data_IF_533842799779
#
_entry.id   IF_533842799779
#
_cell.length_a   1.000
_cell.length_b   1.000
_cell.length_c   1.000
_cell.angle_alpha   90.00
_cell.angle_beta   90.00
_cell.angle_gamma   90.00
#
_symmetry.space_group_name_H-M   'P 1'
#
loop_
_entity.id
_entity.type
_entity.pdbx_description
1 polymer ?
#
# COMPACT_ATOMS: atom_id res chain seq x y z
N UNK A 1 23.91 -23.34 -15.76
CA UNK A 1 24.51 -22.43 -14.60
C UNK A 1 24.21 -21.05 -15.02
N UNK A 2 23.00 -20.75 -15.13
CA UNK A 2 22.82 -19.54 -15.50
C UNK A 2 23.21 -18.02 -14.24
N UNK A 3 23.88 -17.11 -15.30
CA UNK A 3 24.59 -16.53 -14.53
C UNK A 3 23.44 -15.35 -14.37
N UNK A 4 23.23 -15.27 -12.69
CA UNK A 4 22.23 -14.70 -12.00
C UNK A 4 23.66 -13.35 -11.57
N UNK A 5 22.95 -12.68 -12.96
CA UNK A 5 24.24 -11.38 -12.77
C UNK A 5 23.61 -10.56 -11.50
N UNK A 6 24.90 -10.41 -10.25
CA UNK A 6 24.76 -9.49 -9.52
C UNK A 6 24.14 -8.12 -9.32
N UNK A 7 23.19 -7.27 -9.31
CA UNK A 7 22.84 -6.45 -9.06
C UNK A 7 23.62 -5.97 -7.57
N UNK A 8 24.31 -4.68 -7.59
CA UNK A 8 25.40 -4.26 -6.94
C UNK A 8 24.72 -4.08 -5.59
N UNK A 9 24.84 -4.53 -4.04
CA UNK A 9 24.02 -4.19 -3.09
C UNK A 9 24.89 -2.79 -2.41
N UNK A 10 23.89 -1.87 -1.83
CA UNK A 10 24.79 -0.44 -1.49
C UNK A 10 24.35 -1.02 -0.09
N UNK A 11 25.76 0.19 0.53
CA UNK A 11 26.42 -0.06 1.91
C UNK A 11 25.21 0.31 2.80
N UNK A 12 24.97 -0.75 3.56
CA UNK A 12 23.85 -0.65 5.02
C UNK A 12 24.47 0.10 5.78
N UNK A 13 23.90 1.02 6.77
CA UNK A 13 24.53 1.20 7.82
C UNK A 13 24.84 0.52 9.05
N UNK A 14 26.03 0.48 9.46
CA UNK A 14 26.48 -0.16 10.66
C UNK A 14 25.45 0.18 12.06
N UNK A 15 24.59 -0.65 12.40
CA UNK A 15 23.61 -1.12 13.39
C UNK A 15 24.68 -1.41 14.73
N UNK A 16 25.28 -0.65 14.90
CA UNK A 16 26.22 -0.79 16.41
C UNK A 16 26.07 -0.13 17.67
N UNK A 17 25.35 -0.82 18.16
CA UNK A 17 25.60 -0.22 19.62
C UNK A 17 25.89 -1.60 20.85
N UNK A 18 27.56 -1.16 20.78
CA UNK A 18 28.23 -2.04 22.00
C UNK A 18 26.94 -2.71 22.88
N UNK A 19 27.22 -3.46 22.89
CA UNK A 19 26.21 -4.79 23.60
C UNK A 19 27.35 -5.48 24.24
N UNK A 20 27.53 -5.99 25.59
CA UNK A 20 28.38 -6.68 26.47
C UNK A 20 28.74 -8.16 25.56
N UNK A 21 29.74 -8.24 25.13
CA UNK A 21 29.98 -9.90 24.41
C UNK A 21 29.65 -9.69 22.68
N UNK A 22 28.98 -8.65 22.48
CA UNK A 22 29.75 -8.22 21.09
C UNK A 22 30.93 -8.29 19.69
N UNK A 23 30.82 -8.97 18.72
CA UNK A 23 32.03 -7.73 18.24
C UNK A 23 32.00 -6.61 17.92
N UNK A 24 34.01 -6.15 17.91
CA UNK A 24 33.81 -4.79 17.67
C UNK A 24 33.24 -4.35 16.48
N UNK A 25 32.40 -3.17 16.22
CA UNK A 25 32.07 -2.60 15.08
C UNK A 25 33.49 -2.12 14.36
N UNK A 26 34.51 -1.63 15.04
CA UNK A 26 35.73 -1.42 14.16
C UNK A 26 36.39 -2.65 13.27
N UNK A 27 36.23 -3.94 14.15
CA UNK A 27 36.97 -4.88 13.55
C UNK A 27 36.05 -5.36 12.32
N UNK A 28 34.55 -5.37 12.63
CA UNK A 28 33.68 -5.46 11.33
C UNK A 28 33.79 -4.67 10.14
N UNK A 29 34.16 -3.64 10.51
CA UNK A 29 34.36 -2.79 9.20
C UNK A 29 35.53 -2.72 8.79
N UNK A 30 37.05 -3.26 9.90
CA UNK A 30 38.19 -3.48 9.08
C UNK A 30 38.22 -4.69 8.23
N UNK A 31 37.32 -5.92 8.59
CA UNK A 31 37.28 -6.98 7.58
C UNK A 31 36.60 -6.70 6.17
N UNK A 32 35.59 -5.86 6.26
CA UNK A 32 34.37 -5.22 5.14
C UNK A 32 35.16 -4.33 4.23
N UNK A 33 36.19 -3.61 4.72
CA UNK A 33 37.07 -2.63 4.12
C UNK A 33 38.36 -3.83 3.41
N UNK A 34 38.96 -4.46 4.28
CA UNK A 34 39.54 -5.38 3.38
C UNK A 34 39.14 -6.36 2.12
N UNK A 35 37.71 -6.44 2.36
CA UNK A 35 36.95 -7.36 1.44
C UNK A 35 37.19 -6.31 0.41
N UNK A 36 36.78 -4.73 0.20
CA UNK A 36 36.70 -4.26 -0.61
C UNK A 36 38.05 -3.89 -1.19
N UNK A 37 38.91 -3.71 -0.44
CA UNK A 37 40.57 -3.99 -0.80
C UNK A 37 41.12 -5.10 -1.79
N UNK A 38 40.21 -5.95 -1.29
CA UNK A 38 40.82 -6.95 -2.51
C UNK A 38 40.02 -7.77 -3.75
N UNK A 39 39.01 -6.40 -3.52
CA UNK A 39 38.12 -6.49 -4.92
C UNK A 39 39.13 -5.74 -5.94
N UNK A 40 40.25 -4.88 -5.37
CA UNK A 40 40.56 -4.18 -6.53
C UNK A 40 42.31 -4.73 -6.74
N UNK A 41 42.15 -5.45 -6.56
CA UNK A 41 43.78 -6.24 -6.90
C UNK A 41 43.58 -6.39 -8.54
N UNK A 42 44.91 -5.82 -8.89
CA UNK A 42 45.53 -5.88 -9.89
C UNK A 42 45.61 -6.98 -11.00
N UNK A 43 45.20 -8.55 -10.38
CA UNK A 43 45.46 -9.85 -10.84
C UNK A 43 44.12 -10.49 -10.53
N UNK A 44 43.90 -11.42 -11.00
CA UNK A 44 43.15 -12.87 -10.42
C UNK A 44 43.81 -13.45 -9.09
N UNK A 45 45.21 -13.63 -9.07
CA UNK A 45 45.93 -14.43 -8.41
C UNK A 45 46.09 -13.35 -6.94
N UNK A 46 46.29 -12.23 -7.43
CA UNK A 46 46.18 -11.74 -5.98
C UNK A 46 45.17 -11.02 -5.60
N UNK A 47 44.21 -11.12 -6.22
CA UNK A 47 42.61 -11.42 -5.70
C UNK A 47 42.07 -12.37 -5.03
N UNK A 48 42.66 -13.56 -5.50
CA UNK A 48 42.11 -15.64 -4.85
C UNK A 48 42.95 -15.38 -3.26
N UNK A 49 44.71 -14.43 -3.47
CA UNK A 49 45.11 -14.89 -2.30
C UNK A 49 44.56 -13.54 -0.87
N UNK A 50 44.26 -12.14 -1.48
CA UNK A 50 43.58 -11.46 -0.80
C UNK A 50 42.46 -11.60 0.28
N UNK A 51 41.61 -12.82 -0.81
CA UNK A 51 40.33 -12.81 -0.60
C UNK A 51 40.50 -14.15 0.26
N UNK A 52 41.24 -15.12 0.21
CA UNK A 52 41.57 -15.88 1.09
C UNK A 52 41.99 -15.67 2.65
N UNK A 53 42.60 -14.33 3.08
CA UNK A 53 43.12 -13.85 4.01
C UNK A 53 41.98 -13.28 4.14
N UNK A 54 40.94 -12.46 4.03
CA UNK A 54 39.51 -12.26 4.20
C UNK A 54 38.95 -13.05 5.05
N UNK A 55 38.86 -14.41 4.50
CA UNK A 55 38.16 -15.78 4.80
C UNK A 55 38.95 -15.99 6.05
N UNK A 56 39.83 -16.39 6.01
CA UNK A 56 40.83 -16.85 7.19
C UNK A 56 40.32 -16.03 8.42
N UNK A 57 40.58 -14.55 8.26
CA UNK A 57 40.35 -13.57 9.65
C UNK A 57 39.28 -13.42 9.71
N UNK A 58 38.11 -13.60 9.20
CA UNK A 58 36.72 -13.62 9.45
C UNK A 58 35.98 -14.78 10.32
N UNK A 59 37.07 -15.82 9.48
CA UNK A 59 36.69 -17.64 10.68
C UNK A 59 37.56 -17.12 11.63
N UNK A 60 38.56 -16.27 12.21
CA UNK A 60 39.19 -16.50 13.31
C UNK A 60 38.63 -15.72 14.28
N UNK A 61 37.88 -14.55 13.51
CA UNK A 61 37.02 -13.92 14.25
C UNK A 61 35.88 -14.61 15.27
N UNK A 62 35.11 -15.22 14.20
CA UNK A 62 34.07 -15.65 14.57
C UNK A 62 34.47 -17.26 16.33
N UNK A 63 35.64 -17.46 15.72
CA UNK A 63 36.23 -18.61 16.49
C UNK A 63 36.27 -17.90 17.89
N UNK A 64 36.32 -16.55 17.75
CA UNK A 64 37.02 -15.67 18.95
C UNK A 64 35.46 -15.83 19.63
N UNK A 65 34.44 -15.17 19.47
CA UNK A 65 33.28 -14.56 19.42
C UNK A 65 32.11 -15.54 18.70
N UNK A 66 31.97 -16.85 19.32
CA UNK A 66 30.97 -18.07 18.58
C UNK A 66 29.40 -17.44 19.11
N UNK A 67 29.54 -16.80 20.29
CA UNK A 67 27.81 -16.36 20.70
C UNK A 67 27.65 -15.18 20.55
N UNK A 68 28.53 -14.26 19.79
CA UNK A 68 28.13 -13.08 19.59
C UNK A 68 26.79 -12.70 18.91
N UNK A 69 26.09 -12.00 19.70
CA UNK A 69 24.92 -11.63 18.26
C UNK A 69 25.02 -10.89 17.06
N UNK A 70 26.29 -10.12 16.81
CA UNK A 70 26.37 -9.74 15.90
C UNK A 70 27.66 -10.81 14.60
N UNK A 71 28.16 -11.02 15.21
CA UNK A 71 28.62 -12.95 14.38
C UNK A 71 28.23 -12.77 13.27
N UNK A 72 26.72 -12.94 13.24
CA UNK A 72 25.95 -13.25 11.67
C UNK A 72 26.43 -11.61 10.49
N UNK A 73 26.90 -10.37 10.74
CA UNK A 73 27.52 -9.41 10.46
C UNK A 73 29.04 -10.06 9.35
N UNK A 74 29.86 -10.83 10.47
CA UNK A 74 30.72 -11.54 10.12
C UNK A 74 30.51 -12.47 9.01
N UNK A 75 29.57 -13.34 9.47
CA UNK A 75 29.28 -14.29 8.28
C UNK A 75 28.84 -14.12 6.81
N UNK A 76 27.96 -12.48 6.86
CA UNK A 76 27.85 -11.97 5.39
C UNK A 76 28.98 -11.31 5.00
N UNK A 77 30.18 -10.91 5.57
CA UNK A 77 31.60 -11.20 5.36
C UNK A 77 32.25 -11.60 4.71
N UNK A 78 32.07 -12.89 5.18
CA UNK A 78 32.38 -14.41 4.96
C UNK A 78 31.61 -14.73 3.16
N UNK A 79 30.39 -15.25 3.63
CA UNK A 79 29.56 -15.42 2.37
C UNK A 79 30.06 -14.76 1.05
N UNK A 80 30.20 -12.92 1.27
CA UNK A 80 30.67 -12.15 0.28
C UNK A 80 31.87 -12.84 -0.32
N UNK A 81 32.74 -12.90 0.60
CA UNK A 81 34.42 -13.52 0.43
C UNK A 81 34.12 -14.83 -0.57
N UNK A 82 33.51 -15.53 -0.19
CA UNK A 82 33.46 -17.11 -0.74
C UNK A 82 32.54 -16.68 -2.06
N UNK A 83 31.89 -16.01 -1.98
CA UNK A 83 31.47 -16.17 -3.29
C UNK A 83 32.19 -15.48 -4.58
N UNK A 84 33.08 -14.26 -3.71
CA UNK A 84 34.21 -14.43 -4.97
C UNK A 84 35.12 -15.06 -5.12
N UNK A 85 35.34 -15.64 -3.93
CA UNK A 85 36.63 -16.88 -4.10
C UNK A 85 35.92 -18.05 -5.44
N UNK A 86 34.54 -18.47 -4.95
CA UNK A 86 34.13 -19.26 -6.49
C UNK A 86 33.59 -18.95 -7.85
N UNK A 87 33.99 -17.80 -7.56
CA UNK A 87 33.63 -16.88 -9.73
C UNK A 87 34.89 -17.15 -9.62
N UNK A 88 36.26 -16.65 -9.19
CA UNK A 88 37.79 -16.67 -9.48
C UNK A 88 38.35 -18.05 -9.77
N UNK A 89 37.61 -19.14 -9.03
CA UNK A 89 37.98 -20.72 -8.86
C UNK A 89 36.92 -21.64 -8.29
N UNK A 90 36.52 -21.83 -9.41
CA UNK A 90 35.29 -22.57 -8.94
C UNK A 90 35.46 -24.49 -8.66
N UNK A 91 36.24 -24.34 -8.21
CA UNK A 91 36.13 -26.10 -7.68
C UNK A 91 35.72 -26.18 -6.53
N UNK A 92 35.19 -27.96 -6.64
CA UNK A 92 34.70 -28.62 -5.67
C UNK A 92 35.04 -28.01 -3.95
N UNK A 93 36.07 -27.85 -3.72
CA UNK A 93 36.26 -27.37 -2.48
C UNK A 93 35.90 -26.37 -2.13
N UNK A 94 35.87 -25.45 -2.75
CA UNK A 94 35.67 -24.04 -2.62
C UNK A 94 34.05 -23.71 -2.84
N UNK A 95 33.32 -24.51 -3.80
CA UNK A 95 32.21 -24.64 -3.60
C UNK A 95 31.15 -25.31 -2.45
N UNK A 96 32.05 -26.50 -1.51
CA UNK A 96 31.26 -26.92 -0.59
C UNK A 96 31.65 -25.89 0.51
N UNK A 97 32.46 -25.51 1.17
CA UNK A 97 32.82 -24.14 1.44
C UNK A 97 31.95 -23.49 1.72
N UNK A 98 31.70 -22.45 0.68
CA UNK A 98 30.67 -21.72 0.46
C UNK A 98 28.93 -21.74 0.59
N UNK A 99 28.42 -23.34 0.58
CA UNK A 99 27.49 -23.82 0.84
C UNK A 99 27.34 -23.81 2.16
N UNK A 100 28.36 -24.48 2.93
CA UNK A 100 29.07 -24.59 4.26
C UNK A 100 28.77 -22.86 4.97
N UNK A 101 29.32 -22.39 4.61
CA UNK A 101 29.08 -20.87 5.01
C UNK A 101 27.18 -20.16 4.95
N UNK A 102 26.93 -20.31 3.58
CA UNK A 102 25.37 -20.35 3.44
C UNK A 102 24.41 -20.97 4.56
N UNK A 103 24.89 -22.70 4.79
CA UNK A 103 24.15 -23.31 5.75
C UNK A 103 24.46 -22.20 7.53
N UNK A 104 25.47 -21.80 7.83
CA UNK A 104 25.62 -21.28 9.05
C UNK A 104 24.78 -19.82 9.06
N UNK A 105 25.08 -18.94 7.93
CA UNK A 105 24.24 -17.44 7.83
C UNK A 105 23.05 -17.82 7.54
N UNK A 106 22.27 -18.96 7.16
CA UNK A 106 20.93 -19.63 7.03
C UNK A 106 20.45 -19.25 8.46
N UNK A 107 21.03 -19.99 9.24
CA UNK A 107 20.70 -20.28 10.76
C UNK A 107 20.65 -18.70 11.85
N UNK A 108 20.81 -17.77 10.92
CA UNK A 108 20.52 -16.39 11.54
C UNK A 108 18.88 -15.76 11.72
N UNK A 109 19.24 -15.35 12.95
CA UNK A 109 17.42 -14.61 13.15
C UNK A 109 16.73 -13.55 12.37
N UNK A 110 15.81 -13.40 12.62
CA UNK A 110 15.33 -12.00 11.67
C UNK A 110 15.65 -10.84 11.65
N UNK A 111 16.19 -10.52 12.59
CA UNK A 111 16.80 -9.09 12.76
C UNK A 111 17.97 -9.13 11.41
N UNK A 112 18.35 -10.02 10.78
CA UNK A 112 19.48 -10.62 9.94
C UNK A 112 18.61 -11.43 8.36
N UNK A 113 17.66 -10.79 8.39
CA UNK A 113 17.24 -11.09 7.26
C UNK A 113 17.68 -10.66 5.99
N UNK A 114 17.63 -9.73 5.87
CA UNK A 114 18.25 -9.30 4.85
C UNK A 114 19.81 -9.57 4.21
N UNK A 115 20.87 -10.35 5.42
CA UNK A 115 22.15 -10.59 5.52
C UNK A 115 21.96 -12.16 4.78
N UNK A 116 20.99 -13.20 5.47
CA UNK A 116 20.84 -14.34 5.21
C UNK A 116 19.91 -14.58 3.76
N UNK A 117 19.39 -13.83 3.50
CA UNK A 117 18.60 -13.73 1.89
C UNK A 117 19.14 -14.82 0.58
N UNK A 118 20.27 -13.97 0.31
CA UNK A 118 21.06 -14.61 -0.62
C UNK A 118 21.26 -16.08 -0.42
N UNK A 119 21.94 -16.00 0.62
CA UNK A 119 22.40 -17.64 0.85
C UNK A 119 21.08 -18.91 1.02
N UNK A 120 20.03 -18.11 1.37
CA UNK A 120 18.79 -19.06 1.64
C UNK A 120 18.28 -19.88 0.21
N UNK A 121 18.49 -18.54 -0.97
CA UNK A 121 17.53 -18.65 -1.44
C UNK A 121 18.95 -19.69 -2.51
N UNK A 122 20.01 -19.34 -2.20
CA UNK A 122 21.32 -20.08 -3.01
C UNK A 122 20.74 -21.93 -2.65
N UNK A 123 20.95 -22.15 -1.18
CA UNK A 123 20.87 -23.39 -0.68
C UNK A 123 18.88 -23.74 -1.16
N UNK A 124 18.33 -23.18 -1.21
CA UNK A 124 16.56 -23.55 -1.73
C UNK A 124 17.27 -24.16 -3.78
N UNK A 125 17.82 -23.29 -4.53
CA UNK A 125 18.17 -23.87 -5.39
C UNK A 125 19.25 -25.34 -5.72
N UNK A 126 20.39 -25.10 -4.95
CA UNK A 126 21.06 -26.35 -5.26
C UNK A 126 20.33 -27.42 -4.19
N UNK A 127 19.51 -27.06 -3.12
CA UNK A 127 18.83 -28.45 -2.54
C UNK A 127 17.85 -28.76 -3.96
N UNK A 128 16.98 -28.19 -4.49
CA UNK A 128 15.79 -28.46 -5.80
C UNK A 128 16.88 -29.22 -6.95
N UNK A 129 18.25 -28.45 -7.26
CA UNK A 129 19.10 -29.40 -8.03
C UNK A 129 19.64 -30.77 -7.50
N UNK A 130 19.86 -30.58 -6.57
CA UNK A 130 20.45 -32.22 -6.49
C UNK A 130 18.88 -33.18 -6.25
N UNK A 131 18.33 -32.78 -6.16
CA UNK A 131 16.72 -33.12 -5.81
C UNK A 131 16.19 -33.93 -7.57
N UNK A 132 17.07 -33.11 -8.74
CA UNK A 132 16.69 -33.41 -9.84
C UNK A 132 14.99 -32.77 -10.37
N UNK A 133 14.69 -31.78 -9.14
CA UNK A 133 13.62 -30.96 -9.49
C UNK A 133 13.48 -30.59 -11.34
N UNK A 134 12.03 -30.86 -11.49
CA UNK A 134 11.50 -29.72 -12.49
C UNK A 134 11.31 -28.45 -12.41
N UNK A 135 10.91 -27.47 -13.99
CA UNK A 135 11.01 -26.20 -13.39
C UNK A 135 9.61 -26.18 -12.18
N UNK A 136 8.61 -26.50 -12.00
CA UNK A 136 7.17 -26.72 -11.23
C UNK A 136 7.81 -26.79 -9.57
N UNK A 137 8.62 -27.63 -9.74
CA UNK A 137 8.84 -28.04 -8.52
C UNK A 137 10.08 -27.44 -8.02
N UNK A 138 10.51 -26.39 -8.63
CA UNK A 138 12.06 -25.70 -8.22
C UNK A 138 11.38 -24.58 -7.76
N UNK A 139 9.76 -24.00 -8.58
CA UNK A 139 9.76 -22.57 -8.41
C UNK A 139 8.52 -23.40 -7.49
N UNK A 140 7.94 -24.30 -7.10
CA UNK A 140 7.12 -24.48 -5.76
C UNK A 140 7.80 -24.50 -4.25
N UNK A 141 9.53 -25.08 -4.77
CA UNK A 141 10.03 -24.70 -3.28
C UNK A 141 10.69 -23.72 -2.60
N UNK A 142 10.39 -22.41 -3.75
CA UNK A 142 10.19 -20.78 -3.12
C UNK A 142 9.29 -20.69 -1.80
N UNK A 143 7.73 -21.05 -2.15
CA UNK A 143 7.04 -21.41 -1.18
C UNK A 143 7.25 -20.88 0.29
N UNK A 144 8.12 -22.38 1.27
CA UNK A 144 8.45 -22.25 2.19
C UNK A 144 9.84 -20.94 2.22
N UNK A 145 10.21 -20.63 1.46
CA UNK A 145 11.26 -19.28 1.71
C UNK A 145 10.62 -18.15 1.88
N UNK A 146 9.69 -17.95 0.88
CA UNK A 146 8.71 -16.40 0.97
C UNK A 146 7.98 -16.59 2.61
N UNK A 147 7.41 -17.83 3.04
CA UNK A 147 6.83 -17.75 4.38
C UNK A 147 8.02 -17.62 5.59
N UNK A 148 9.42 -18.31 5.26
CA UNK A 148 10.17 -17.81 6.32
C UNK A 148 10.65 -16.71 6.11
N UNK A 149 10.42 -15.77 5.71
CA UNK A 149 10.91 -14.38 5.44
C UNK A 149 9.84 -13.17 5.92
N UNK A 150 8.78 -13.96 6.27
CA UNK A 150 7.25 -13.80 6.20
C UNK A 150 7.30 -12.31 7.76
N UNK A 151 6.68 -11.49 7.83
CA UNK A 151 6.67 -10.03 8.72
C UNK A 151 8.66 -9.48 8.88
N UNK A 152 9.25 -10.11 7.88
CA UNK A 152 10.35 -9.16 7.80
C UNK A 152 10.59 -7.85 6.66
N UNK A 153 11.99 -7.23 7.12
CA UNK A 153 12.11 -6.25 6.17
C UNK A 153 12.33 -6.17 4.74
N UNK A 154 12.43 -7.63 4.76
CA UNK A 154 12.86 -8.61 3.24
C UNK A 154 11.85 -8.78 2.47
N UNK A 155 10.57 -9.06 3.37
CA UNK A 155 9.57 -9.91 2.70
C UNK A 155 9.37 -9.63 1.31
N UNK A 156 8.91 -8.20 0.78
CA UNK A 156 8.48 -7.77 -0.21
C UNK A 156 9.56 -8.43 -1.35
N UNK A 157 11.01 -8.21 -1.29
CA UNK A 157 11.86 -8.43 -1.97
C UNK A 157 12.13 -9.81 -2.25
N UNK A 158 11.33 -10.39 -1.37
CA UNK A 158 11.41 -12.37 -1.13
C UNK A 158 10.59 -12.27 -2.13
N UNK A 159 9.19 -11.94 -1.79
CA UNK A 159 8.50 -11.98 -2.90
C UNK A 159 8.46 -11.88 -4.15
N UNK A 160 8.97 -10.75 -4.42
CA UNK A 160 9.44 -10.09 -5.86
C UNK A 160 10.43 -11.33 -6.68
N UNK A 161 11.74 -11.39 -5.80
CA UNK A 161 12.05 -12.77 -6.02
C UNK A 161 11.25 -14.04 -7.21
N UNK A 162 10.74 -14.59 -5.85
CA UNK A 162 9.90 -15.51 -5.91
C UNK A 162 8.86 -15.44 -6.89
N UNK A 163 8.20 -14.06 -7.27
CA UNK A 163 7.40 -14.14 -8.66
C UNK A 163 8.46 -14.23 -9.97
N UNK A 164 9.17 -13.57 -10.30
CA UNK A 164 10.47 -13.78 -11.14
C UNK A 164 10.86 -14.99 -11.52
N UNK A 165 10.88 -15.64 -10.58
CA UNK A 165 11.57 -17.24 -10.59
C UNK A 165 10.30 -18.09 -11.48
N UNK A 166 9.40 -17.32 -10.87
CA UNK A 166 7.82 -18.44 -10.69
C UNK A 166 7.52 -18.19 -12.30
N UNK A 167 7.98 -16.87 -12.76
CA UNK A 167 7.77 -16.16 -14.09
C UNK A 167 8.99 -16.75 -15.39
N UNK A 168 9.84 -17.10 -15.02
CA UNK A 168 10.95 -17.45 -15.42
C UNK A 168 10.46 -19.17 -16.09
N UNK A 169 10.29 -19.67 -14.71
CA UNK A 169 9.95 -21.33 -14.97
C UNK A 169 8.83 -21.64 -15.18
N UNK A 170 7.62 -20.76 -15.91
CA UNK A 170 6.47 -21.09 -16.19
C UNK A 170 5.33 -21.44 -14.85
N UNK A 171 5.63 -21.10 -14.15
CA UNK A 171 4.45 -21.85 -12.99
C UNK A 171 3.53 -20.66 -13.05
N UNK A 172 2.61 -20.68 -13.59
CA UNK A 172 1.82 -19.12 -13.04
C UNK A 172 0.81 -19.24 -11.96
N UNK A 173 0.64 -20.87 -11.67
CA UNK A 173 0.05 -20.94 -10.17
C UNK A 173 0.67 -20.68 -9.04
N UNK A 174 2.01 -20.28 -8.94
CA UNK A 174 2.99 -19.84 -7.86
C UNK A 174 2.59 -18.01 -8.14
N UNK A 175 2.71 -17.91 -9.23
CA UNK A 175 2.49 -16.48 -9.47
C UNK A 175 1.16 -15.45 -9.46
N UNK A 176 0.11 -16.32 -9.53
CA UNK A 176 -1.26 -16.18 -8.33
C UNK A 176 -1.44 -16.23 -7.30
N UNK A 177 -0.76 -17.07 -6.43
CA UNK A 177 -0.59 -17.23 -5.39
C UNK A 177 -0.22 -15.90 -4.50
N UNK A 178 1.25 -15.76 -4.96
CA UNK A 178 1.98 -14.72 -4.36
C UNK A 178 1.48 -13.47 -4.73
N UNK A 179 0.42 -13.06 -5.81
CA UNK A 179 -0.20 -12.14 -5.86
C UNK A 179 -1.25 -11.94 -4.89
N UNK A 180 -2.27 -12.64 -4.29
CA UNK A 180 -3.06 -12.78 -3.67
C UNK A 180 -2.32 -12.20 -2.11
N UNK A 181 -0.89 -12.84 -2.13
CA UNK A 181 -0.30 -12.29 -0.65
C UNK A 181 0.16 -10.77 -0.99
N UNK A 182 0.46 -10.81 -1.97
CA UNK A 182 0.66 -8.89 -2.40
C UNK A 182 -0.18 -8.24 -1.75
N UNK A 183 -1.41 -8.74 -2.58
CA UNK A 183 -2.71 -7.86 -2.39
C UNK A 183 -3.19 -7.67 -1.03
N UNK A 184 -3.13 -8.73 -0.15
CA UNK A 184 -3.56 -8.81 0.90
C UNK A 184 -2.46 -8.01 2.35
N UNK A 185 -1.43 -8.31 2.01
CA UNK A 185 0.21 -7.75 3.04
C UNK A 185 0.97 -6.36 2.39
N UNK A 186 0.80 -6.13 0.89
CA UNK A 186 1.70 -4.98 0.12
C UNK A 186 0.51 -4.77 -0.29
N UNK A 187 -0.66 -4.19 -0.21
CA UNK A 187 -1.47 -3.85 -1.10
C UNK A 187 -0.98 -2.44 -1.18
N UNK A 188 -0.63 -1.25 -0.96
CA UNK A 188 0.05 -0.28 -0.99
C UNK A 188 1.61 0.20 -1.05
N UNK A 189 2.44 -1.06 -1.50
CA UNK A 189 3.67 -0.89 -1.46
C UNK A 189 3.65 -0.93 -3.01
N UNK A 190 4.10 0.48 -3.19
CA UNK A 190 4.70 1.00 -4.59
C UNK A 190 5.47 0.57 -5.87
N UNK A 191 6.58 0.09 -5.13
CA UNK A 191 7.36 -0.76 -5.63
C UNK A 191 6.65 -2.07 -6.47
N UNK A 192 6.69 -2.54 -5.65
CA UNK A 192 5.68 -3.82 -6.05
C UNK A 192 4.40 -3.99 -7.02
N UNK A 193 3.60 -2.64 -6.65
CA UNK A 193 2.47 -1.87 -7.70
C UNK A 193 3.60 -1.99 -9.52
N UNK A 194 4.53 -1.32 -9.11
CA UNK A 194 5.36 -0.81 -9.81
C UNK A 194 5.66 -2.27 -10.84
N UNK A 195 6.95 -3.20 -9.97
CA UNK A 195 6.89 -4.27 -10.28
C UNK A 195 5.57 -5.44 -11.03
N UNK A 196 4.45 -5.10 -10.62
CA UNK A 196 3.50 -6.09 -11.10
C UNK A 196 3.12 -5.30 -12.82
N UNK A 197 2.92 -3.99 -12.95
CA UNK A 197 2.89 -3.20 -14.17
C UNK A 197 3.94 -3.40 -15.10
N UNK A 198 5.57 -3.77 -14.60
CA UNK A 198 6.50 -4.18 -15.53
C UNK A 198 6.27 -5.21 -15.90
N UNK A 199 6.17 -6.16 -15.01
CA UNK A 199 6.50 -7.98 -15.13
C UNK A 199 5.03 -8.94 -15.31
N UNK A 200 4.63 -8.04 -14.94
CA UNK A 200 3.10 -8.92 -15.32
C UNK A 200 2.37 -8.86 -16.38
N UNK A 201 2.53 -8.40 -17.08
CA UNK A 201 1.92 -7.31 -18.06
C UNK A 201 1.12 -8.17 -19.09
N UNK A 202 -0.11 -8.12 -19.75
CA UNK A 202 -1.04 -8.54 -19.82
C UNK A 202 -2.57 -8.65 -19.07
N UNK A 203 -2.68 -8.34 -17.38
CA UNK A 203 -3.91 -8.06 -16.77
C UNK A 203 -4.06 -7.08 -15.72
N UNK A 204 -5.24 -6.31 -15.66
CA UNK A 204 -5.89 -5.69 -15.28
C UNK A 204 -5.51 -6.21 -13.32
N UNK A 205 -4.85 -5.32 -12.59
CA UNK A 205 -5.48 -5.65 -11.24
C UNK A 205 -5.75 -4.22 -10.33
N UNK A 206 -6.21 -4.43 -8.91
CA UNK A 206 -6.13 -3.78 -8.39
C UNK A 206 -5.57 -3.44 -7.07
N UNK A 207 -5.62 -2.06 -7.23
CA UNK A 207 -4.20 -1.39 -6.12
C UNK A 207 -5.27 -0.24 -5.48
N UNK A 208 -4.96 -0.35 -3.81
CA UNK A 208 -5.50 1.19 -2.76
C UNK A 208 -4.73 2.24 -3.48
N UNK A 209 -5.05 3.11 -3.91
CA UNK A 209 -4.78 4.39 -4.34
C UNK A 209 -4.45 5.62 -3.02
N UNK A 210 -3.58 5.41 -2.63
CA UNK A 210 -3.05 6.13 -1.18
C UNK A 210 -1.83 7.55 -1.72
N UNK A 211 -2.15 8.21 -0.91
CA UNK A 211 -1.63 9.74 -1.44
C UNK A 211 -1.70 10.74 -0.33
N UNK A 212 -1.05 11.36 -0.46
CA UNK A 212 -1.34 12.73 0.73
C UNK A 212 -1.13 13.77 -0.42
N UNK A 213 -2.13 15.03 -0.51
CA UNK A 213 -2.19 16.01 -1.43
C UNK A 213 -2.25 16.84 -0.89
N UNK A 214 -1.75 18.78 -1.56
CA UNK A 214 -2.16 19.77 -1.09
C UNK A 214 -3.57 20.75 -1.93
N UNK A 215 -4.57 21.26 -1.43
CA UNK A 215 -5.38 22.15 -1.82
C UNK A 215 -4.60 23.85 -2.12
N UNK A 216 -4.81 24.69 -2.95
CA UNK A 216 -4.77 25.84 -3.23
C UNK A 216 -4.48 27.01 -1.94
N UNK A 217 -5.72 25.99 -0.72
CA UNK A 217 -5.57 27.14 0.58
C UNK A 217 -4.44 26.45 1.71
N UNK A 218 -3.68 25.31 1.15
CA UNK A 218 -2.81 24.47 2.00
C UNK A 218 -3.48 23.50 2.54
N UNK A 219 -4.72 23.07 2.44
CA UNK A 219 -4.74 22.33 3.31
C UNK A 219 -4.53 20.71 2.97
N UNK A 220 -4.01 19.62 3.61
CA UNK A 220 -3.66 18.09 3.24
C UNK A 220 -5.13 17.55 3.24
N UNK A 221 -5.26 16.73 1.83
CA UNK A 221 -6.21 15.77 1.75
C UNK A 221 -5.74 14.64 1.32
N UNK A 222 -5.87 13.32 2.12
CA UNK A 222 -5.33 12.22 2.00
C UNK A 222 -6.62 10.70 1.92
N UNK A 223 -6.13 10.27 0.42
CA UNK A 223 -6.43 8.76 -0.33
C UNK A 223 -6.07 8.14 0.24
N UNK A 224 -6.75 6.76 0.72
CA UNK A 224 -8.61 6.94 0.62
C UNK A 224 -9.23 7.72 0.99
N UNK A 225 -8.76 7.74 2.32
CA UNK A 225 -9.24 7.92 3.59
C UNK A 225 -10.80 9.50 3.43
N UNK A 226 -10.46 10.63 2.24
CA UNK A 226 -11.47 11.59 2.93
C UNK A 226 -11.98 11.42 1.75
N UNK A 227 -12.12 10.26 0.97
CA UNK A 227 -12.30 10.08 -0.48
C UNK A 227 -13.81 8.78 -0.32
N UNK A 228 -13.55 7.62 0.64
CA UNK A 228 -14.64 6.63 1.01
C UNK A 228 -15.95 6.66 0.67
N UNK A 229 -16.62 5.87 0.24
CA UNK A 229 -17.88 5.29 -0.08
C UNK A 229 -18.55 6.50 -0.84
N UNK A 230 -17.85 6.89 -2.11
CA UNK A 230 -18.34 7.64 -3.30
C UNK A 230 -16.89 7.83 -4.24
N UNK A 231 -17.65 6.77 -5.49
CA UNK A 231 -16.61 6.75 -6.47
C UNK A 231 -16.45 8.25 -6.80
N UNK A 232 -14.64 8.11 -7.18
CA UNK A 232 -13.90 9.79 -7.20
C UNK A 232 -13.23 9.22 -8.51
N UNK A 233 -13.14 10.31 -9.29
CA UNK A 233 -13.26 10.85 -10.96
C UNK A 233 -11.43 11.86 -10.68
N UNK A 234 -10.59 10.83 -10.46
CA UNK A 234 -9.32 12.08 -10.78
C UNK A 234 -8.94 12.26 -12.46
N UNK A 235 -9.09 13.69 -12.35
CA UNK A 235 -8.58 14.29 -13.72
C UNK A 235 -7.28 15.03 -13.63
N UNK A 236 -6.42 14.08 -14.34
CA UNK A 236 -4.76 14.86 -14.04
C UNK A 236 -4.77 15.23 -15.25
N UNK A 237 -4.44 16.98 -14.83
CA UNK A 237 -4.39 17.98 -16.29
C UNK A 237 -2.82 18.60 -15.90
N UNK A 238 -2.86 19.45 -17.10
CA UNK A 238 -1.85 20.43 -17.05
C UNK A 238 -2.90 21.84 -18.48
N UNK A 239 -2.37 22.91 -17.77
CA UNK A 239 -3.08 24.16 -18.96
C UNK A 239 -2.33 24.25 -20.22
N UNK A 240 -1.14 23.73 -20.00
CA UNK A 240 -0.33 23.30 -21.59
C UNK A 240 -0.73 22.15 -22.03
N UNK A 241 -0.26 21.99 -23.45
CA UNK A 241 -0.66 20.78 -24.71
C UNK A 241 -2.07 20.67 -24.52
N UNK A 242 -2.89 21.69 -24.99
CA UNK A 242 -4.60 21.61 -25.20
C UNK A 242 -5.09 21.40 -24.22
N UNK A 243 -4.72 21.40 -22.69
CA UNK A 243 -5.37 20.68 -21.87
C UNK A 243 -6.10 21.78 -21.04
N UNK A 244 -6.24 22.57 -21.35
CA UNK A 244 -7.64 23.66 -20.77
C UNK A 244 -8.62 23.38 -21.97
N UNK A 245 -8.52 23.30 -23.51
CA UNK A 245 -9.36 22.89 -24.09
C UNK A 245 -10.03 21.71 -23.91
N UNK A 246 -9.22 20.62 -23.62
CA UNK A 246 -9.72 18.92 -23.20
C UNK A 246 -10.38 19.06 -21.86
N UNK A 247 -9.78 20.14 -21.11
CA UNK A 247 -10.97 20.75 -19.72
C UNK A 247 -11.99 21.24 -20.45
N UNK A 248 -12.27 22.21 -20.98
CA UNK A 248 -13.39 22.44 -21.38
C UNK A 248 -14.54 21.83 -22.05
N UNK A 249 -13.96 20.87 -22.94
CA UNK A 249 -14.79 19.61 -23.69
C UNK A 249 -15.58 18.64 -22.71
N UNK A 250 -14.45 18.46 -21.26
CA UNK A 250 -15.06 17.35 -20.54
C UNK A 250 -16.27 18.35 -19.81
N UNK A 251 -15.95 19.86 -19.62
CA UNK A 251 -16.60 20.84 -18.56
C UNK A 251 -18.44 20.28 -19.13
N UNK A 252 -17.99 20.24 -20.31
CA UNK A 252 -19.27 20.61 -21.33
C UNK A 252 -20.09 19.45 -21.38
N UNK A 253 -19.61 18.14 -21.41
CA UNK A 253 -19.85 16.98 -21.10
C UNK A 253 -20.28 16.86 -19.82
N UNK A 254 -19.58 17.27 -18.74
CA UNK A 254 -20.02 16.73 -17.31
C UNK A 254 -21.43 18.02 -17.23
N UNK A 255 -21.54 19.44 -17.62
CA UNK A 255 -22.99 19.46 -17.69
C UNK A 255 -23.71 19.18 -18.00
N UNK A 256 -24.29 18.51 -19.29
CA UNK A 256 -24.65 17.25 -19.63
C UNK A 256 -24.76 16.14 -19.45
N UNK A 257 -23.88 15.25 -18.67
CA UNK A 257 -24.20 14.02 -18.17
C UNK A 257 -25.50 14.36 -16.95
N UNK A 258 -24.92 15.76 -15.90
CA UNK A 258 -25.95 16.14 -15.09
C UNK A 258 -27.01 16.00 -14.94
N UNK A 259 -27.88 16.81 -16.18
CA UNK A 259 -28.78 16.75 -16.88
C UNK A 259 -29.35 15.30 -17.31
N UNK A 260 -28.75 14.95 -18.22
CA UNK A 260 -29.25 13.84 -19.13
C UNK A 260 -29.34 12.49 -18.59
N UNK A 261 -28.11 12.34 -17.82
CA UNK A 261 -27.90 10.85 -16.84
C UNK A 261 -27.84 10.88 -15.54
N UNK A 262 -28.54 12.21 -15.02
CA UNK A 262 -28.76 12.32 -13.45
C UNK A 262 -27.39 11.70 -12.83
N UNK A 263 -26.56 12.49 -13.19
CA UNK A 263 -25.23 11.74 -12.99
C UNK A 263 -24.86 12.50 -11.41
N UNK A 264 -25.65 13.72 -11.22
CA UNK A 264 -25.76 14.42 -9.63
C UNK A 264 -25.34 13.45 -8.53
N UNK A 265 -24.42 13.52 -7.23
CA UNK A 265 -23.92 12.97 -6.59
C UNK A 265 -23.26 11.25 -6.96
N UNK A 266 -23.17 10.75 -8.21
CA UNK A 266 -23.30 9.58 -8.23
C UNK A 266 -21.55 9.59 -8.53
N UNK A 267 -20.72 10.10 -8.82
CA UNK A 267 -19.44 10.24 -8.56
C UNK A 267 -19.07 11.39 -8.38
N UNK A 268 -17.75 11.83 -7.63
CA UNK A 268 -17.46 13.31 -7.71
C UNK A 268 -15.94 13.51 -8.18
N UNK A 269 -15.37 14.67 -8.75
CA UNK A 269 -14.46 14.97 -9.89
C UNK A 269 -13.48 15.47 -9.05
N UNK A 270 -12.15 15.32 -9.05
CA UNK A 270 -11.08 16.18 -8.36
C UNK A 270 -10.20 16.48 -9.69
N UNK A 271 -9.74 17.28 -9.62
CA UNK A 271 -8.40 18.18 -10.65
C UNK A 271 -7.37 17.77 -9.77
N UNK A 272 -6.60 16.96 -10.52
CA UNK A 272 -5.12 16.56 -10.47
C UNK A 272 -4.28 17.80 -11.28
N UNK A 273 -3.85 19.23 -10.86
CA UNK A 273 -3.05 19.98 -11.72
C UNK A 273 -1.49 19.28 -11.55
N UNK A 274 -1.06 19.62 -12.52
CA UNK A 274 0.82 19.28 -12.72
C UNK A 274 1.35 20.47 -13.42
N UNK A 275 0.55 21.41 -12.89
CA UNK A 275 1.63 22.98 -12.93
C UNK A 275 2.01 23.80 -12.08
N UNK A 276 2.21 22.75 -10.71
CA UNK A 276 2.26 24.14 -9.89
C UNK A 276 1.57 25.01 -9.77
N UNK A 277 0.66 25.14 -9.95
CA UNK A 277 -0.40 26.40 -9.75
C UNK A 277 -0.56 26.39 -8.13
N UNK A 278 -0.99 27.93 -7.65
CA UNK A 278 -0.44 28.08 -6.40
C UNK A 278 -1.68 27.85 -5.57
N UNK A 279 -2.93 28.20 -7.04
CA UNK A 279 -4.58 27.63 -6.41
C UNK A 279 -4.83 26.37 -6.84
N UNK A 280 -3.60 25.41 -7.34
CA UNK A 280 -4.09 24.10 -7.78
C UNK A 280 -4.86 24.14 -9.22
N UNK A 281 -5.33 25.43 -9.62
CA UNK A 281 -6.50 25.27 -10.74
C UNK A 281 -7.84 25.58 -10.25
N UNK A 282 -7.63 26.02 -9.20
CA UNK A 282 -9.03 26.41 -8.88
C UNK A 282 -10.00 27.39 -9.49
N UNK A 283 -9.37 28.23 -9.83
CA UNK A 283 -9.56 29.39 -9.95
C UNK A 283 -10.42 28.90 -11.94
N UNK A 284 -9.31 28.21 -12.59
CA UNK A 284 -9.57 27.73 -13.51
C UNK A 284 -11.05 26.92 -13.92
N UNK A 285 -11.14 25.79 -12.66
CA UNK A 285 -12.14 24.88 -12.73
C UNK A 285 -13.50 25.92 -12.73
N UNK A 286 -13.37 26.87 -11.43
CA UNK A 286 -14.40 27.91 -11.25
C UNK A 286 -14.86 28.79 -12.34
N UNK A 287 -14.18 28.93 -13.12
CA UNK A 287 -14.08 29.91 -14.17
C UNK A 287 -15.25 29.18 -15.31
N UNK A 288 -15.01 28.12 -15.46
CA UNK A 288 -15.40 26.82 -16.46
C UNK A 288 -17.21 26.65 -15.77
N UNK A 289 -17.42 27.20 -14.42
CA UNK A 289 -18.60 26.75 -13.22
C UNK A 289 -18.43 25.23 -12.65
N UNK A 290 -17.43 24.91 -12.51
CA UNK A 290 -17.49 23.52 -11.67
C UNK A 290 -17.08 23.17 -10.94
N UNK A 291 -17.70 22.58 -9.55
CA UNK A 291 -17.42 22.90 -8.21
C UNK A 291 -16.59 21.46 -7.73
N UNK A 292 -15.65 21.44 -8.43
CA UNK A 292 -14.37 20.02 -8.17
C UNK A 292 -13.83 20.30 -7.30
N UNK A 293 -13.18 19.67 -6.53
CA UNK A 293 -12.12 19.86 -5.54
C UNK A 293 -10.90 19.96 -6.40
N UNK A 294 -9.98 20.94 -6.70
CA UNK A 294 -8.61 21.12 -7.10
C UNK A 294 -7.05 20.95 -6.08
N UNK A 295 -6.50 19.97 -6.46
CA UNK A 295 -5.57 19.69 -5.83
C UNK A 295 -4.39 19.76 -6.63
N UNK A 296 -3.14 19.61 -6.13
CA UNK A 296 -1.69 20.15 -6.36
C UNK A 296 -1.02 18.40 -6.46
N UNK A 297 -0.51 17.82 -8.02
CA UNK A 297 0.67 17.18 -8.00
C UNK A 297 1.69 17.65 -8.62
N UNK A 298 2.55 18.02 -7.33
CA UNK A 298 3.63 18.49 -7.43
C UNK A 298 4.36 17.36 -8.02
N UNK A 299 5.40 18.34 -8.56
CA UNK A 299 6.52 17.68 -9.88
C UNK A 299 6.20 16.91 -11.26
N UNK A 300 4.46 17.22 -11.76
CA UNK A 300 3.74 16.98 -12.26
C UNK A 300 3.43 15.39 -12.65
N UNK A 301 3.92 14.72 -13.81
CA UNK A 301 4.23 13.53 -13.93
C UNK A 301 5.35 13.11 -13.51
N UNK A 302 6.79 13.23 -13.02
CA UNK A 302 7.54 12.63 -12.01
C UNK A 302 7.08 12.55 -11.03
N UNK A 303 5.84 12.89 -10.51
CA UNK A 303 5.45 12.46 -8.77
C UNK A 303 5.44 11.04 -8.71
N UNK A 304 6.23 10.28 -7.99
CA UNK A 304 6.30 8.62 -7.69
C UNK A 304 4.62 8.01 -8.13
N UNK A 305 4.12 8.84 -6.97
CA UNK A 305 2.39 8.78 -6.96
C UNK A 305 1.93 8.09 -8.31
N UNK A 306 2.20 9.56 -8.76
CA UNK A 306 1.38 9.70 -10.53
C UNK A 306 2.08 8.59 -11.48
N UNK A 307 3.57 8.24 -11.41
CA UNK A 307 3.97 7.01 -12.20
C UNK A 307 3.61 5.86 -11.26
N UNK A 308 2.82 5.42 -10.38
CA UNK A 308 2.83 4.02 -9.79
C UNK A 308 1.38 4.07 -10.38
N UNK A 309 0.42 4.66 -10.05
CA UNK A 309 -0.53 4.70 -10.10
C UNK A 309 -1.64 5.15 -11.53
N UNK A 310 -1.07 6.25 -12.72
CA UNK A 310 -1.55 6.78 -13.89
C UNK A 310 -0.58 6.14 -14.49
N UNK A 311 0.87 7.01 -14.87
CA UNK A 311 1.49 6.87 -15.72
C UNK A 311 1.85 6.81 -17.08
N UNK A 312 0.89 7.87 -17.35
CA UNK A 312 -0.07 7.83 -18.84
C UNK A 312 0.42 9.34 -19.40
N UNK A 313 0.21 10.25 -20.29
CA UNK A 313 0.36 11.19 -20.88
C UNK A 313 -1.11 12.14 -20.24
N UNK A 314 -0.76 13.43 -20.14
CA UNK A 314 -1.87 14.16 -19.70
C UNK A 314 -2.48 14.73 -20.87
N UNK A 315 -4.01 15.22 -20.89
CA UNK A 315 -4.67 14.98 -19.69
C UNK A 315 -5.29 13.24 -19.99
N UNK A 316 -5.52 12.97 -18.29
CA UNK A 316 -6.34 11.54 -18.38
C UNK A 316 -7.04 11.50 -17.24
N UNK A 317 -7.71 10.44 -16.97
CA UNK A 317 -8.58 10.07 -16.05
C UNK A 317 -8.51 8.76 -15.17
N UNK A 318 -8.06 8.73 -14.00
CA UNK A 318 -8.54 7.71 -13.43
C UNK A 318 -9.35 7.79 -12.25
N UNK A 319 -10.23 6.01 -12.51
CA UNK A 319 -11.35 6.44 -11.26
C UNK A 319 -10.81 5.11 -9.97
N UNK A 320 -11.24 5.36 -9.33
CA UNK A 320 -11.11 5.34 -7.27
C UNK A 320 -12.25 5.23 -7.44
N UNK A 321 -12.75 3.81 -6.91
CA UNK A 321 -13.45 3.19 -6.24
C UNK A 321 -14.07 3.75 -4.99
N UNK A 322 -15.62 3.73 -4.52
CA UNK A 322 -15.88 3.75 -3.33
C UNK A 322 -14.94 3.26 -2.14
N UNK A 323 -14.21 2.09 -2.38
CA UNK A 323 -13.20 1.21 -1.43
C UNK A 323 -12.00 1.86 -1.10
N UNK A 324 -11.46 2.59 -2.47
CA UNK A 324 -10.30 3.32 -2.49
C UNK A 324 -9.68 2.72 -3.29
N UNK A 325 -9.91 1.97 -4.19
CA UNK A 325 -9.32 0.75 -5.09
C UNK A 325 -8.93 1.64 -6.64
N UNK A 326 -7.90 1.59 -7.17
CA UNK A 326 -7.78 1.87 -8.66
C UNK A 326 -7.77 0.61 -9.51
N UNK A 327 -8.10 0.44 -10.40
CA UNK A 327 -8.18 -0.89 -11.57
C UNK A 327 -6.90 0.02 -12.31
N UNK A 328 -5.31 -0.63 -12.33
CA UNK A 328 -4.04 -0.29 -13.30
C UNK A 328 -4.34 -1.08 -14.65
N UNK A 329 -4.36 -0.77 -15.76
CA UNK A 329 -4.03 -0.91 -16.69
C UNK A 329 -2.89 -0.82 -17.54
N UNK A 330 -1.98 -1.95 -17.59
CA UNK A 330 -0.46 -1.81 -18.44
C UNK A 330 -0.35 -1.34 -19.41
N UNK A 331 -1.69 -0.95 -20.45
CA UNK A 331 -1.90 -0.36 -21.50
C UNK A 331 -2.89 0.29 -22.31
N UNK A 332 -2.64 1.85 -22.49
CA UNK A 332 -4.17 2.22 -22.72
C UNK A 332 -3.95 3.87 -23.41
N UNK A 333 -3.43 3.87 -24.26
CA UNK A 333 -3.20 5.29 -25.71
C UNK A 333 -4.41 5.77 -25.21
N UNK A 334 -4.30 7.17 -25.31
CA UNK A 334 -5.63 8.32 -25.13
C UNK A 334 -6.86 7.70 -25.81
N UNK A 335 -7.22 7.07 -24.93
CA UNK A 335 -8.99 6.70 -25.22
C UNK A 335 -9.89 7.82 -25.94
N UNK A 336 -9.69 8.17 -27.47
CA UNK A 336 -10.24 8.39 -28.56
C UNK A 336 -11.75 8.60 -28.22
N UNK A 337 -12.17 8.50 -27.26
CA UNK A 337 -13.69 8.30 -26.80
C UNK A 337 -14.28 9.44 -26.72
N UNK A 338 -15.05 10.48 -27.45
CA UNK A 338 -15.70 11.71 -26.92
C UNK A 338 -15.97 11.44 -25.20
N UNK A 339 -16.06 12.69 -24.23
CA UNK A 339 -16.35 12.22 -22.63
C UNK A 339 -18.06 12.01 -22.48
N UNK A 340 -18.82 12.27 -23.45
CA UNK A 340 -19.91 11.57 -23.27
C UNK A 340 -19.94 10.21 -23.07
N UNK A 341 -19.55 9.27 -24.09
CA UNK A 341 -19.30 8.16 -24.59
C UNK A 341 -18.69 7.59 -22.86
N UNK A 342 -17.96 7.97 -22.37
CA UNK A 342 -17.08 7.82 -21.72
C UNK A 342 -17.70 8.08 -19.84
N UNK A 343 -18.27 9.47 -20.00
CA UNK A 343 -19.32 9.27 -18.89
C UNK A 343 -20.79 7.90 -18.53
N UNK A 344 -21.35 7.95 -19.50
CA UNK A 344 -22.08 7.04 -19.89
C UNK A 344 -21.43 5.87 -19.54
N UNK A 345 -20.91 5.19 -19.63
CA UNK A 345 -19.73 4.36 -19.58
C UNK A 345 -19.24 3.71 -17.93
N UNK A 346 -19.05 5.14 -17.09
CA UNK A 346 -19.17 5.15 -16.09
C UNK A 346 -20.18 5.11 -15.22
N UNK A 347 -21.19 5.59 -15.51
CA UNK A 347 -22.26 6.00 -15.17
C UNK A 347 -23.10 4.05 -15.48
N UNK A 348 -22.84 3.53 -16.30
CA UNK A 348 -23.20 2.04 -16.14
C UNK A 348 -22.74 1.47 -15.06
N UNK A 349 -21.37 1.70 -14.55
CA UNK A 349 -20.91 0.90 -13.60
C UNK A 349 -21.40 0.62 -12.67
N UNK A 350 -21.02 -0.58 -11.79
CA UNK A 350 -21.56 -1.01 -10.41
C UNK A 350 -21.34 0.15 -9.28
N UNK A 351 -20.24 0.39 -9.47
CA UNK A 351 -19.69 1.20 -8.09
C UNK A 351 -20.32 2.81 -8.35
N UNK A 352 -20.97 3.47 -9.31
CA UNK A 352 -21.88 4.65 -9.62
C UNK A 352 -23.41 4.27 -9.40
N UNK A 353 -23.89 3.17 -9.20
CA UNK A 353 -24.98 2.89 -8.53
C UNK A 353 -25.35 3.16 -7.14
N UNK A 354 -27.05 4.35 -7.39
CA UNK A 354 -27.07 4.66 -5.83
C UNK A 354 -27.54 4.08 -4.89
N UNK A 355 -28.03 2.56 -4.92
CA UNK A 355 -27.75 1.94 -3.82
C UNK A 355 -26.73 1.17 -3.50
N UNK A 356 -25.13 1.29 -4.27
CA UNK A 356 -24.24 0.18 -3.62
C UNK A 356 -23.50 1.75 -3.28
N UNK A 357 -23.22 2.53 -3.70
CA UNK A 357 -23.00 3.74 -3.06
C UNK A 357 -23.47 4.08 -1.68
N UNK A 358 -24.96 4.50 -1.39
CA UNK A 358 -25.29 4.31 -0.17
C UNK A 358 -25.09 3.66 0.85
N UNK A 359 -25.06 2.28 0.30
CA UNK A 359 -24.71 0.96 1.59
C UNK A 359 -23.48 1.36 1.94
N UNK A 360 -22.27 1.37 0.94
CA UNK A 360 -20.81 1.87 1.71
C UNK A 360 -21.06 3.51 2.30
N UNK A 361 -21.48 4.22 2.01
CA UNK A 361 -21.23 5.60 2.84
C UNK A 361 -21.91 4.96 3.67
N UNK A 362 -23.46 4.50 4.46
CA UNK A 362 -23.80 4.14 5.73
C UNK A 362 -22.45 3.41 6.28
N UNK A 363 -22.00 1.97 5.93
CA UNK A 363 -20.53 1.35 6.27
C UNK A 363 -19.51 2.88 6.87
N UNK A 364 -19.03 3.15 6.11
CA UNK A 364 -18.01 4.42 6.36
C UNK A 364 -18.24 5.47 7.50
N UNK A 365 -19.67 6.02 6.98
CA UNK A 365 -19.85 6.94 8.38
C UNK A 365 -20.22 5.96 9.62
N UNK A 366 -20.32 5.38 10.02
CA UNK A 366 -20.76 4.12 11.12
C UNK A 366 -22.59 4.52 11.41
N UNK A 367 -22.94 4.79 10.42
CA UNK A 367 -24.76 5.21 10.72
C UNK A 367 -25.29 3.89 11.54
N UNK A 368 -24.65 2.82 11.09
CA UNK A 368 -25.28 1.22 11.69
C UNK A 368 -24.51 1.28 13.48
N UNK A 369 -24.01 2.01 13.82
CA UNK A 369 -23.51 1.94 15.46
C UNK A 369 -24.53 3.38 16.26
N UNK A 370 -25.91 3.95 15.33
CA UNK A 370 -26.09 4.96 16.03
C UNK A 370 -27.66 4.55 15.66
N UNK A 371 -28.31 3.73 14.63
CA UNK A 371 -29.27 3.32 14.50
C UNK A 371 -29.40 1.85 15.03
N UNK A 372 -30.86 1.67 15.63
CA UNK A 372 -31.22 0.19 15.98
C UNK A 372 -31.74 -0.55 14.85
N UNK A 373 -31.49 -1.79 14.51
CA UNK A 373 -31.59 -2.81 13.75
C UNK A 373 -32.86 -3.46 14.45
N UNK A 374 -33.34 -3.21 15.82
CA UNK A 374 -34.61 -3.99 16.16
C UNK A 374 -34.67 -2.76 17.27
N UNK A 375 -35.91 -2.42 16.95
CA UNK A 375 -36.96 -1.85 17.61
C UNK A 375 -37.13 0.05 17.58
N UNK A 376 -37.98 0.32 18.59
CA UNK A 376 -37.83 2.10 18.46
C UNK A 376 -36.71 2.59 19.70
N UNK A 377 -35.97 3.84 18.68
CA UNK A 377 -35.26 4.30 19.68
C UNK A 377 -35.34 4.22 21.09
N UNK A 378 -34.57 3.83 22.08
CA UNK A 378 -34.68 3.93 23.36
C UNK A 378 -33.77 5.44 24.04
N UNK A 379 -33.78 6.45 24.04
CA UNK A 379 -32.77 7.20 24.71
C UNK A 379 -31.96 6.47 26.21
N UNK A 380 -32.56 5.14 26.96
CA UNK A 380 -32.13 4.83 27.72
C UNK A 380 -31.35 3.84 27.22
N UNK A 381 -31.61 3.06 26.29
CA UNK A 381 -30.80 2.25 25.95
C UNK A 381 -30.52 2.19 24.53
N UNK A 382 -29.82 3.15 24.23
CA UNK A 382 -29.48 3.54 22.57
C UNK A 382 -28.52 2.36 22.07
N UNK A 383 -27.70 2.42 20.56
CA UNK A 383 -27.42 1.18 20.32
C UNK A 383 -26.13 0.83 20.66
N UNK A 384 -25.54 1.78 20.76
CA UNK A 384 -24.00 1.96 21.01
C UNK A 384 -24.15 0.99 22.43
N UNK A 385 -25.07 1.86 23.44
CA UNK A 385 -25.16 1.11 24.42
C UNK A 385 -25.47 -0.88 24.76
N UNK A 386 -26.26 -0.62 23.91
CA UNK A 386 -26.54 -2.34 23.86
C UNK A 386 -25.40 -3.20 23.16
N UNK A 387 -24.43 -2.52 22.11
CA UNK A 387 -23.76 -3.11 21.66
C UNK A 387 -22.12 -3.26 22.60
N UNK A 388 -22.00 -2.75 23.67
CA UNK A 388 -21.21 -2.68 24.52
C UNK A 388 -21.89 -3.60 26.00
N UNK A 389 -22.72 -3.59 26.39
CA UNK A 389 -23.69 -4.03 27.47
C UNK A 389 -23.24 -5.75 27.39
N UNK A 390 -22.09 -5.84 28.08
CA UNK A 390 -21.97 -7.38 28.70
C UNK A 390 -21.62 -7.89 30.13
N UNK A 391 -22.07 -8.79 30.71
CA UNK A 391 -21.71 -8.95 31.82
C UNK A 391 -22.98 -7.99 32.60
N UNK A 392 -22.79 -7.37 33.98
CA UNK A 392 -23.10 -6.64 34.75
C UNK A 392 -24.39 -5.52 34.11
N UNK A 393 -23.85 -4.96 32.87
CA UNK A 393 -24.13 -4.33 32.19
C UNK A 393 -25.48 -4.34 31.75
N UNK A 394 -25.31 -5.48 31.12
CA UNK A 394 -27.06 -6.55 30.46
C UNK A 394 -28.08 -6.48 31.02
N UNK A 395 -27.44 -6.83 32.85
CA UNK A 395 -28.96 -6.55 33.98
C UNK A 395 -29.62 -5.60 34.36
N UNK A 396 -28.40 -4.66 33.77
CA UNK A 396 -29.43 -3.03 34.46
C UNK A 396 -30.36 -2.92 32.95
N UNK A 397 -30.09 -3.16 32.08
CA UNK A 397 -31.52 -3.12 30.77
C UNK A 397 -31.49 -1.76 30.17
N UNK A 398 -30.87 -0.62 30.66
CA UNK A 398 -30.88 0.84 30.46
C UNK A 398 -30.05 1.74 31.42
N UNK A 399 -29.99 2.68 30.74
CA UNK A 399 -29.19 3.77 31.07
C UNK A 399 -29.79 4.52 32.17
N UNK A 400 -29.81 4.51 33.53
CA UNK A 400 -30.17 6.01 34.55
C UNK A 400 -30.44 7.23 34.09
N UNK A 401 -31.51 7.68 33.60
CA UNK A 401 -31.56 9.34 32.61
C UNK A 401 -31.83 10.32 34.12
N UNK A 402 -30.87 10.78 34.65
CA UNK A 402 -31.29 11.76 35.65
C UNK A 402 -31.97 13.12 35.08
N UNK A 403 -32.81 14.13 36.10
CA UNK A 403 -33.31 15.26 35.41
C UNK A 403 -32.46 15.98 34.93
N UNK A 404 -30.80 16.29 34.93
CA UNK A 404 -30.28 16.62 34.82
C UNK A 404 -30.08 16.64 32.92
N UNK A 405 -30.28 14.93 32.42
CA UNK A 405 -29.97 14.60 31.26
C UNK A 405 -30.71 15.10 30.05
N UNK A 406 -30.02 15.09 29.00
CA UNK A 406 -31.14 15.53 28.08
C UNK A 406 -32.24 15.18 27.82
N UNK A 407 -33.42 16.08 27.34
CA UNK A 407 -34.62 15.78 27.08
C UNK A 407 -34.91 14.64 25.99
N UNK A 408 -35.65 13.39 26.20
CA UNK A 408 -36.26 12.65 25.10
C UNK A 408 -35.97 13.22 23.81
N UNK A 409 -37.15 14.21 23.78
CA UNK A 409 -37.94 14.64 22.63
C UNK A 409 -36.26 15.01 21.57
N UNK A 410 -35.48 15.91 22.43
CA UNK A 410 -34.65 16.24 21.48
C UNK A 410 -33.39 15.31 20.60
N UNK A 411 -33.70 14.00 21.55
CA UNK A 411 -32.81 12.86 21.36
C UNK A 411 -33.39 12.28 20.04
N UNK A 412 -35.13 12.14 20.57
CA UNK A 412 -35.26 11.41 19.16
C UNK A 412 -35.59 12.24 17.86
N UNK A 413 -35.73 13.62 18.45
CA UNK A 413 -35.44 14.72 16.87
C UNK A 413 -34.01 14.85 16.04
N UNK A 414 -33.22 14.14 17.05
CA UNK A 414 -31.79 14.01 16.35
C UNK A 414 -31.90 12.68 15.72
N UNK A 415 -32.08 11.77 16.36
CA UNK A 415 -32.44 10.27 15.64
C UNK A 415 -33.40 10.06 14.46
N UNK A 416 -34.50 10.84 13.93
CA UNK A 416 -35.31 10.79 13.17
C UNK A 416 -34.94 11.48 11.97
N UNK A 417 -33.15 12.31 12.54
CA UNK A 417 -32.67 12.41 11.31
C UNK A 417 -31.81 11.17 10.56
N UNK A 418 -31.90 10.07 10.93
CA UNK A 418 -30.99 8.57 10.52
C UNK A 418 -32.69 7.65 10.08
N UNK A 419 -31.95 7.71 8.35
CA UNK A 419 -33.36 6.85 7.57
C UNK A 419 -33.25 5.21 8.11
N UNK A 420 -34.14 4.71 8.72
CA UNK A 420 -33.84 3.40 8.39
C UNK A 420 -33.88 2.46 7.34
N UNK A 421 -32.71 1.44 7.19
CA UNK A 421 -32.91 0.55 6.21
C UNK A 421 -34.26 -0.70 6.26
N UNK A 422 -34.78 -0.41 4.82
CA UNK A 422 -34.01 -0.41 3.29
C UNK A 422 -33.99 0.70 3.01
N UNK A 423 -34.89 1.67 3.64
CA UNK A 423 -35.32 2.84 2.87
C UNK A 423 -34.11 4.05 2.27
N UNK A 424 -32.99 4.05 3.59
CA UNK A 424 -32.39 4.31 3.61
C UNK A 424 -30.89 4.28 2.04
N UNK A 425 -30.57 3.11 1.57
CA UNK A 425 -30.50 2.83 0.50
C UNK A 425 -31.09 3.39 -0.77
N UNK A 426 -32.09 3.86 -0.73
CA UNK A 426 -33.31 4.62 -1.91
C UNK A 426 -32.97 5.77 -1.72
N UNK A 427 -32.51 6.36 -0.71
CA UNK A 427 -32.50 7.62 -0.37
C UNK A 427 -31.81 8.22 -1.38
N UNK A 428 -31.90 9.80 -1.58
CA UNK A 428 -31.07 10.43 -2.72
C UNK A 428 -29.91 11.35 -1.80
N UNK A 429 -28.48 11.29 -2.35
CA UNK A 429 -27.33 11.48 -1.56
C UNK A 429 -27.63 12.88 -0.69
N UNK A 430 -28.19 13.87 -1.60
CA UNK A 430 -28.19 15.20 -1.26
C UNK A 430 -29.63 15.53 0.27
N UNK A 431 -30.60 14.58 0.16
CA UNK A 431 -31.17 14.35 1.24
C UNK A 431 -30.26 13.49 2.30
N UNK A 432 -29.43 12.99 2.47
CA UNK A 432 -28.83 12.28 3.25
C UNK A 432 -27.93 13.14 3.97
N UNK A 433 -27.26 13.71 2.73
CA UNK A 433 -27.12 15.33 3.20
C UNK A 433 -27.64 16.28 4.21
N UNK A 434 -28.52 16.33 3.91
CA UNK A 434 -29.48 17.45 4.52
C UNK A 434 -29.80 16.98 6.11
N UNK A 435 -30.42 16.17 6.00
CA UNK A 435 -30.52 15.05 7.32
C UNK A 435 -29.21 14.73 8.42
N UNK A 436 -27.96 14.88 7.54
CA UNK A 436 -27.02 15.07 8.44
C UNK A 436 -26.50 16.13 9.05
N UNK A 437 -27.01 17.23 8.30
CA UNK A 437 -26.30 18.28 8.45
C UNK A 437 -27.39 18.82 9.41
N UNK A 438 -28.64 19.01 9.33
CA UNK A 438 -29.98 18.71 10.55
C UNK A 438 -29.35 18.29 12.20
N UNK A 439 -28.78 17.05 12.20
CA UNK A 439 -28.37 16.28 12.63
C UNK A 439 -27.29 17.10 13.27
N UNK A 440 -26.30 17.34 12.97
CA UNK A 440 -25.62 18.18 13.40
C UNK A 440 -25.78 19.91 14.22
N UNK A 441 -26.64 20.21 13.49
CA UNK A 441 -27.33 21.45 14.23
C UNK A 441 -28.07 21.23 15.37
N UNK A 442 -28.76 19.90 15.47
CA UNK A 442 -29.76 19.87 16.67
C UNK A 442 -28.93 19.21 17.51
N UNK A 443 -27.73 18.52 17.58
CA UNK A 443 -26.96 17.99 18.27
C UNK A 443 -26.00 19.20 19.10
N UNK A 444 -25.66 20.19 18.26
CA UNK A 444 -24.74 21.29 19.23
C UNK A 444 -25.98 22.20 19.39
N UNK A 445 -26.90 22.74 19.23
CA UNK A 445 -28.19 22.78 20.11
C UNK A 445 -28.73 22.28 21.66
N UNK A 446 -28.55 20.90 21.25
CA UNK A 446 -28.21 20.15 22.47
C UNK A 446 -27.24 20.26 23.64
N UNK A 447 -26.06 19.59 23.06
CA UNK A 447 -24.96 20.08 23.95
C UNK A 447 -24.77 21.62 24.55
N UNK A 448 -25.02 22.85 23.57
CA UNK A 448 -24.96 24.10 24.26
C UNK A 448 -26.38 24.71 25.38
N UNK A 449 -27.36 23.91 24.90
CA UNK A 449 -28.76 23.77 26.22
C UNK A 449 -28.20 23.23 27.44
N UNK A 450 -27.76 22.21 27.59
CA UNK A 450 -27.32 21.18 28.09
C UNK A 450 -26.24 20.51 28.67
N UNK A 451 -25.38 21.93 29.05
CA UNK A 451 -24.14 21.59 28.84
C UNK A 451 -23.19 20.63 29.87
N UNK A 452 -24.09 20.83 30.91
CA UNK A 452 -23.81 19.55 32.45
C UNK A 452 -24.46 18.08 32.41
N UNK A 453 -25.48 17.82 31.12
CA UNK A 453 -25.94 16.36 31.27
C UNK A 453 -25.14 15.89 30.92
N UNK A 454 -25.49 14.26 31.92
CA UNK A 454 -24.62 13.20 32.32
C UNK A 454 -24.05 12.38 31.16
N UNK A 455 -25.20 12.39 30.46
CA UNK A 455 -25.58 11.84 28.73
C UNK A 455 -24.60 12.32 27.33
N UNK A 456 -24.44 13.55 27.40
CA UNK A 456 -23.62 14.08 26.36
C UNK A 456 -21.84 13.37 26.85
#
# INVERSE_FOLDING_TARGET
MAVLAGAGVWALPAMGQDQAGSISGDEITALDGKLAEAGEAASAARKKLAIRRVIREGEALIEKHPTAPNRYEVLDILFRSQQVLVSLDNSAANRKAFLATCEKLAAAPNEYAALRLDADLLLTQAKSAREGADSHARSDALRPLVERYRDTDVEAKVIRIAMIMALELGNTRLVNDLRKVVAQRFPGDMDLINFQREKLAGQVFGAPFIGTFQRGDGKSVRFPMDFLGTTTVLYCWSKENDGEEDLKALAAAWKRAKVELNAAGRFQFVGMNMDDLPDAGEGILRGLGLDWQALKMPEGQDNPIYQTYVNRETPTILIVSPTGYVALYQSGGRSNRAYERRLQSMMASMWTRPRYSSQLQSVFSGEFLVMSPQGDFDPAAPPEYKSMASGDAAKQGKLPRPAASVPEDKLRAIQECFIDPPFRYRTPHDQIIANYEKADGLCRAAIAAHPDAPDL
#
